data_IF_402960625107
#
_entry.id   IF_402960625107
#
_cell.length_a   1.000
_cell.length_b   1.000
_cell.length_c   1.000
_cell.angle_alpha   90.00
_cell.angle_beta   90.00
_cell.angle_gamma   90.00
#
_symmetry.space_group_name_H-M   'P 1'
#
loop_
_entity.id
_entity.type
_entity.pdbx_description
1 polymer ?
#
# COMPACT_ATOMS: atom_id res chain seq x y z
N UNK A 1 -51.39 -43.04 -24.93
CA UNK A 1 -50.09 -43.56 -25.34
C UNK A 1 -49.49 -42.30 -25.52
N UNK A 2 -48.17 -42.20 -24.41
CA UNK A 2 -47.74 -40.85 -24.48
C UNK A 2 -46.28 -41.36 -25.20
N UNK A 3 -45.64 -40.53 -26.32
CA UNK A 3 -44.47 -41.80 -26.61
C UNK A 3 -43.54 -40.29 -27.34
N UNK A 4 -42.53 -40.46 -26.21
CA UNK A 4 -41.27 -39.42 -26.52
C UNK A 4 -41.22 -38.17 -26.19
N UNK A 5 -40.62 -37.82 -25.09
CA UNK A 5 -40.86 -36.47 -24.90
C UNK A 5 -38.85 -36.47 -25.17
N UNK A 6 -38.77 -35.11 -26.04
CA UNK A 6 -37.46 -34.88 -26.11
C UNK A 6 -36.88 -33.73 -25.02
N UNK A 7 -36.67 -34.15 -23.62
CA UNK A 7 -35.99 -32.78 -22.91
C UNK A 7 -34.78 -32.46 -23.19
N UNK A 8 -34.87 -30.84 -23.72
CA UNK A 8 -34.02 -30.20 -23.84
C UNK A 8 -33.15 -30.41 -23.04
N UNK A 9 -31.78 -31.14 -23.38
CA UNK A 9 -30.94 -31.01 -22.57
C UNK A 9 -29.94 -29.57 -22.43
N UNK A 10 -29.84 -28.84 -21.66
CA UNK A 10 -29.19 -27.71 -21.35
C UNK A 10 -28.13 -28.10 -21.43
N UNK A 11 -27.02 -27.71 -22.10
CA UNK A 11 -25.53 -27.77 -22.55
C UNK A 11 -25.31 -26.95 -21.71
N UNK A 12 -25.04 -26.85 -20.73
CA UNK A 12 -23.78 -25.85 -19.34
C UNK A 12 -22.53 -25.41 -20.31
N UNK A 13 -22.02 -24.94 -21.49
CA UNK A 13 -20.74 -24.41 -21.62
C UNK A 13 -19.99 -23.59 -20.41
N UNK A 14 -18.94 -24.66 -19.62
CA UNK A 14 -18.19 -23.63 -18.99
C UNK A 14 -17.75 -22.59 -19.89
N UNK A 15 -17.62 -21.67 -19.31
CA UNK A 15 -16.85 -20.60 -20.17
C UNK A 15 -16.61 -19.31 -18.93
N UNK A 16 -16.94 -19.93 -18.28
CA UNK A 16 -16.72 -18.72 -16.85
C UNK A 16 -15.55 -19.75 -15.58
N UNK A 17 -14.55 -18.59 -15.14
CA UNK A 17 -13.04 -19.01 -14.02
C UNK A 17 -12.41 -20.20 -14.90
N UNK A 18 -12.49 -20.41 -16.15
CA UNK A 18 -11.56 -21.93 -16.87
C UNK A 18 -10.01 -21.50 -16.88
N UNK A 19 -9.29 -20.54 -16.09
CA UNK A 19 -7.76 -20.58 -15.86
C UNK A 19 -7.62 -19.88 -14.09
N UNK A 20 -8.74 -19.71 -13.71
CA UNK A 20 -8.67 -19.72 -12.28
C UNK A 20 -8.02 -20.74 -11.35
N UNK A 21 -7.36 -21.03 -10.46
CA UNK A 21 -6.68 -21.33 -9.74
C UNK A 21 -7.86 -21.42 -7.84
N UNK A 22 -8.09 -20.31 -7.70
CA UNK A 22 -8.09 -19.90 -6.54
C UNK A 22 -9.09 -18.94 -6.52
N UNK A 23 -10.16 -18.48 -6.23
CA UNK A 23 -10.43 -17.21 -5.62
C UNK A 23 -10.36 -16.68 -4.21
N UNK A 24 -9.96 -15.74 -3.14
CA UNK A 24 -9.91 -15.97 -1.84
C UNK A 24 -10.14 -14.69 -1.37
N UNK A 25 -11.62 -14.67 -0.83
CA UNK A 25 -11.55 -12.92 -0.20
C UNK A 25 -10.90 -12.71 0.69
N UNK A 26 -10.68 -11.13 0.29
CA UNK A 26 -9.96 -10.28 1.51
C UNK A 26 -10.96 -9.32 2.22
N UNK A 27 -10.26 -8.84 2.81
CA UNK A 27 -10.42 -8.01 4.31
C UNK A 27 -11.20 -7.08 3.53
N UNK A 28 -12.09 -6.40 3.89
CA UNK A 28 -12.93 -4.90 3.55
C UNK A 28 -12.30 -3.93 4.16
N UNK A 29 -11.74 -2.62 3.58
CA UNK A 29 -11.09 -1.92 3.90
C UNK A 29 -11.74 -1.13 5.21
N UNK A 30 -13.17 -0.57 5.69
CA UNK A 30 -13.29 -1.05 6.99
C UNK A 30 -12.58 -1.32 7.81
N UNK A 31 -12.56 -3.27 7.82
CA UNK A 31 -11.96 -3.95 8.94
C UNK A 31 -10.46 -3.34 9.07
N UNK A 32 -9.39 -3.02 8.37
CA UNK A 32 -8.61 -2.52 8.49
C UNK A 32 -8.42 -0.65 9.05
N UNK A 33 -8.82 -0.02 8.68
CA UNK A 33 -9.30 1.35 9.19
C UNK A 33 -10.34 1.22 10.97
N UNK A 34 -11.01 0.21 10.98
CA UNK A 34 -11.40 -0.03 12.47
C UNK A 34 -9.84 -1.01 13.18
N UNK A 35 -9.29 -1.52 13.04
CA UNK A 35 -8.20 -2.09 13.59
C UNK A 35 -6.98 -1.07 13.73
N UNK A 36 -6.92 -0.34 12.84
CA UNK A 36 -5.91 0.41 12.81
C UNK A 36 -6.16 1.84 12.26
N UNK A 37 -6.62 2.70 13.24
CA UNK A 37 -7.24 4.01 13.03
C UNK A 37 -6.37 4.51 12.59
N UNK A 38 -6.22 6.25 12.22
CA UNK A 38 -5.53 6.93 12.03
C UNK A 38 -5.22 7.95 14.00
N UNK A 39 -4.03 7.62 14.60
CA UNK A 39 -3.94 8.80 15.38
C UNK A 39 -4.15 10.00 15.12
N UNK A 40 -4.37 11.13 15.74
CA UNK A 40 -4.35 12.55 15.41
C UNK A 40 -2.98 13.47 15.15
N UNK A 41 -1.71 12.97 15.52
CA UNK A 41 -0.61 12.89 14.95
C UNK A 41 -0.48 12.24 13.76
N UNK A 42 -1.20 11.25 13.51
CA UNK A 42 -0.93 10.67 11.97
C UNK A 42 -1.78 11.60 11.06
N UNK A 43 -2.73 12.02 11.20
CA UNK A 43 -3.90 12.26 10.83
C UNK A 43 -3.14 14.08 10.15
N UNK A 44 -2.78 14.82 11.81
CA UNK A 44 -2.03 16.17 11.10
C UNK A 44 -1.06 15.99 10.52
N UNK A 45 0.10 15.17 10.55
CA UNK A 45 1.39 14.74 9.68
C UNK A 45 0.82 14.68 7.90
N UNK A 46 -0.07 14.12 7.93
CA UNK A 46 -1.35 13.64 6.26
C UNK A 46 -1.53 14.99 5.96
N UNK A 47 -2.20 15.92 7.19
CA UNK A 47 -2.87 17.08 6.48
C UNK A 47 -1.86 18.60 5.89
N UNK A 48 -0.95 18.59 6.93
CA UNK A 48 0.44 19.37 6.92
C UNK A 48 0.85 19.05 5.69
N UNK A 49 1.39 17.79 5.45
CA UNK A 49 2.56 17.57 4.36
C UNK A 49 1.32 17.90 2.91
N UNK A 50 0.31 17.40 2.81
CA UNK A 50 -0.53 17.68 1.62
C UNK A 50 -0.82 19.35 1.47
N UNK A 51 -0.72 19.82 2.38
CA UNK A 51 -1.10 21.04 2.80
C UNK A 51 0.77 21.88 1.85
N UNK A 52 1.59 21.43 2.60
CA UNK A 52 2.85 22.26 2.52
C UNK A 52 3.30 21.65 0.71
N UNK A 53 2.92 20.46 0.05
CA UNK A 53 3.23 19.85 -0.95
C UNK A 53 1.95 21.15 -2.25
N UNK A 54 1.06 21.51 -1.67
CA UNK A 54 0.24 21.92 -2.23
C UNK A 54 0.76 23.74 -2.75
N UNK A 55 1.09 23.88 -1.81
CA UNK A 55 2.01 25.71 -1.85
C UNK A 55 3.36 25.50 -2.68
N UNK A 56 3.80 24.35 -2.26
CA UNK A 56 5.08 24.30 -3.56
C UNK A 56 4.86 23.65 -4.79
N UNK A 57 3.61 23.39 -5.16
CA UNK A 57 3.50 22.69 -6.56
C UNK A 57 2.63 24.53 -6.86
N UNK A 58 2.58 25.00 -6.10
CA UNK A 58 1.74 26.40 -6.79
C UNK A 58 2.30 27.46 -6.71
N UNK A 59 3.79 27.30 -6.27
CA UNK A 59 4.69 28.28 -6.24
C UNK A 59 5.13 29.35 -5.22
N UNK A 60 4.12 28.87 -4.02
CA UNK A 60 3.92 29.78 -2.76
C UNK A 60 4.82 29.75 -1.64
N UNK A 61 5.31 28.50 -2.24
CA UNK A 61 7.06 27.97 -0.99
C UNK A 61 7.90 27.73 -2.07
N UNK A 62 8.73 28.05 -1.68
CA UNK A 62 10.04 28.02 -2.44
C UNK A 62 10.86 26.92 -2.04
N UNK A 63 10.28 25.92 -0.85
CA UNK A 63 10.98 24.60 -0.56
C UNK A 63 11.36 23.54 -1.75
N UNK A 64 11.99 22.60 -1.56
CA UNK A 64 11.88 21.56 -2.71
C UNK A 64 11.68 20.31 -2.06
N UNK A 65 10.50 19.90 -2.99
CA UNK A 65 9.64 18.53 -2.32
C UNK A 65 10.77 17.37 -2.87
N UNK A 66 10.78 16.59 -1.67
CA UNK A 66 12.11 15.62 -1.99
C UNK A 66 11.14 14.16 -1.23
N UNK A 67 10.75 13.31 -2.47
CA UNK A 67 10.40 12.13 -1.95
C UNK A 67 11.65 10.97 -1.91
N UNK A 68 12.24 10.73 -0.77
CA UNK A 68 13.62 9.66 -0.73
C UNK A 68 13.18 8.58 0.17
N UNK A 69 13.91 7.48 0.05
CA UNK A 69 13.08 5.96 0.94
C UNK A 69 13.96 4.98 -0.31
N UNK A 70 13.24 3.78 0.50
CA UNK A 70 13.83 2.75 -0.02
C UNK A 70 13.49 2.77 -1.27
N UNK A 71 13.71 1.42 -2.19
CA UNK A 71 12.50 1.27 -3.38
C UNK A 71 11.81 0.13 -3.29
N UNK A 72 11.49 -0.85 -2.35
CA UNK A 72 10.16 -1.56 -1.94
C UNK A 72 10.83 -1.74 -0.34
N UNK A 73 9.64 -1.67 0.70
CA UNK A 73 9.95 -2.02 1.15
C UNK A 73 10.00 -3.78 1.48
N UNK A 74 10.55 -4.30 2.63
CA UNK A 74 10.31 -5.95 2.87
C UNK A 74 10.34 -5.72 4.19
N UNK A 75 10.98 -5.28 4.84
CA UNK A 75 11.70 -5.04 6.19
C UNK A 75 10.42 -4.07 7.07
N UNK A 76 8.81 -4.41 7.97
CA UNK A 76 9.15 -3.36 8.47
C UNK A 76 9.67 -2.79 9.78
N UNK A 77 10.68 -3.36 10.42
CA UNK A 77 11.84 -2.97 11.20
C UNK A 77 12.72 -2.29 11.18
N UNK A 78 13.27 -2.46 9.89
CA UNK A 78 14.12 -1.36 9.33
C UNK A 78 13.37 -0.29 8.67
N UNK A 79 12.56 -0.27 7.74
CA UNK A 79 11.63 0.97 7.41
C UNK A 79 11.53 1.68 8.39
N UNK A 80 10.92 1.35 9.90
CA UNK A 80 10.90 2.37 10.84
C UNK A 80 12.34 2.90 11.22
N UNK A 81 13.12 1.91 11.58
CA UNK A 81 14.72 2.97 11.90
C UNK A 81 15.05 3.62 10.73
N UNK A 82 14.86 3.34 9.43
CA UNK A 82 14.95 4.49 8.86
C UNK A 82 14.34 5.64 8.56
N UNK A 83 12.66 5.41 8.64
CA UNK A 83 11.63 6.46 9.34
C UNK A 83 12.34 7.40 10.24
N UNK A 84 12.93 7.01 11.46
CA UNK A 84 13.44 7.71 12.40
C UNK A 84 14.69 8.29 12.27
N UNK A 85 15.44 7.58 11.41
CA UNK A 85 16.89 8.71 10.71
C UNK A 85 16.51 9.45 10.00
N UNK A 86 15.52 9.63 8.93
CA UNK A 86 15.34 10.59 7.82
C UNK A 86 14.73 11.70 8.73
N UNK A 87 13.47 11.71 9.58
CA UNK A 87 12.82 12.26 10.40
C UNK A 87 13.70 13.19 11.34
N UNK A 88 14.90 13.08 11.58
CA UNK A 88 16.13 14.10 12.04
C UNK A 88 16.74 15.12 11.10
N UNK A 89 16.46 14.23 10.05
CA UNK A 89 16.83 15.06 8.89
C UNK A 89 15.99 15.97 8.39
N UNK A 90 14.68 15.53 8.52
CA UNK A 90 13.41 15.91 7.81
C UNK A 90 13.58 17.51 8.67
N UNK A 91 13.30 17.48 9.99
CA UNK A 91 13.88 18.53 11.21
C UNK A 91 14.69 19.36 10.88
N UNK A 92 16.02 19.05 10.88
CA UNK A 92 17.27 20.15 10.61
C UNK A 92 17.01 20.68 8.92
N UNK A 93 16.39 20.17 7.96
CA UNK A 93 16.38 21.02 6.93
C UNK A 93 15.36 21.13 6.41
N UNK A 94 14.41 21.42 7.64
CA UNK A 94 12.89 21.83 7.25
C UNK A 94 12.49 23.22 6.75
N UNK A 95 13.61 24.09 6.61
CA UNK A 95 13.66 25.38 5.74
C UNK A 95 14.01 25.49 4.40
N UNK A 96 14.50 24.70 4.07
CA UNK A 96 15.07 24.02 2.43
C UNK A 96 13.76 22.92 1.75
N UNK A 97 13.91 22.41 2.51
CA UNK A 97 13.25 20.85 2.32
C UNK A 97 12.06 20.49 2.94
N UNK A 98 11.27 20.01 1.70
CA UNK A 98 9.88 19.26 2.51
C UNK A 98 9.81 17.79 1.87
N UNK A 99 10.53 16.86 3.06
CA UNK A 99 11.26 15.60 2.69
C UNK A 99 10.23 14.57 2.78
N UNK A 100 9.71 13.90 2.36
CA UNK A 100 8.54 12.81 2.65
C UNK A 100 9.32 11.47 2.16
N UNK A 101 9.11 10.48 2.82
CA UNK A 101 9.46 9.02 2.94
C UNK A 101 8.70 8.18 2.00
N UNK A 102 9.39 7.88 1.12
CA UNK A 102 9.03 6.96 -0.05
C UNK A 102 8.59 5.02 0.94
N UNK A 103 7.33 5.11 0.44
CA UNK A 103 7.20 3.77 1.08
C UNK A 103 6.26 3.19 -0.13
N UNK A 104 6.94 2.32 -0.81
CA UNK A 104 6.50 1.27 -1.93
C UNK A 104 6.92 -0.38 -1.07
N UNK A 105 5.80 -0.75 -1.54
CA UNK A 105 5.23 -2.23 -1.31
C UNK A 105 5.80 -3.56 -2.11
N UNK A 106 5.63 -2.84 -3.04
CA UNK A 106 6.19 -3.56 -4.51
C UNK A 106 6.86 -2.84 -5.46
N UNK A 107 7.56 -3.77 -6.78
CA UNK A 107 8.02 -3.54 -7.55
C UNK A 107 7.69 -3.89 -8.86
N UNK A 108 7.13 -3.00 -9.84
CA UNK A 108 6.12 -3.70 -10.79
C UNK A 108 7.77 -4.52 -11.90
N UNK A 109 7.49 -5.82 -11.58
CA UNK A 109 8.26 -6.86 -12.66
C UNK A 109 7.24 -7.70 -13.69
N UNK A 110 8.61 -7.74 -14.94
CA UNK A 110 7.55 -8.64 -16.35
C UNK A 110 8.70 -10.44 -15.86
N UNK A 111 9.30 -10.66 -15.09
CA UNK A 111 9.69 -11.33 -14.81
C UNK A 111 9.19 -12.09 -13.41
N UNK A 112 9.86 -13.84 -13.20
CA UNK A 112 9.25 -14.08 -11.94
C UNK A 112 9.99 -13.95 -11.11
N UNK A 113 9.68 -13.33 -9.48
CA UNK A 113 10.16 -12.49 -8.35
C UNK A 113 8.98 -12.45 -7.52
N UNK A 114 9.38 -11.85 -6.15
CA UNK A 114 9.05 -11.63 -4.87
C UNK A 114 7.87 -10.42 -5.71
N UNK A 115 6.59 -10.48 -5.29
CA UNK A 115 5.70 -9.93 -5.20
C UNK A 115 5.44 -8.79 -4.52
N UNK A 116 6.22 -8.43 -3.56
CA UNK A 116 6.08 -7.36 -2.63
C UNK A 116 5.25 -7.65 -0.66
N UNK A 117 5.45 -6.96 -0.57
CA UNK A 117 5.10 -6.97 1.23
C UNK A 117 4.13 -7.63 1.09
N UNK A 118 2.69 -6.41 0.55
CA UNK A 118 1.53 -6.60 0.34
C UNK A 118 0.51 -8.26 -0.18
N UNK A 119 1.60 -8.64 -0.70
CA UNK A 119 1.02 -9.93 -1.84
C UNK A 119 1.43 -11.28 -0.73
N UNK A 120 2.97 -11.04 -0.74
CA UNK A 120 3.62 -12.19 0.26
C UNK A 120 4.96 -12.16 1.00
N UNK A 121 4.15 -11.10 2.15
CA UNK A 121 4.80 -10.53 3.62
C UNK A 121 5.47 -11.43 4.44
N UNK A 122 6.04 -12.78 4.13
CA UNK A 122 6.69 -13.87 4.36
C UNK A 122 7.62 -14.10 3.55
N UNK A 123 7.79 -13.93 2.23
CA UNK A 123 8.77 -14.00 1.22
C UNK A 123 8.98 -15.54 0.94
N UNK A 124 8.17 -16.15 1.21
CA UNK A 124 7.86 -17.89 0.81
C UNK A 124 6.53 -17.78 0.16
N UNK A 125 6.19 -16.93 -0.75
CA UNK A 125 5.28 -17.40 -1.74
C UNK A 125 3.97 -17.93 -1.00
N UNK A 126 3.60 -17.67 -0.10
CA UNK A 126 2.62 -18.38 0.72
C UNK A 126 1.16 -17.03 0.71
N UNK A 127 1.66 -16.09 -0.11
CA UNK A 127 0.14 -15.11 -0.89
C UNK A 127 -0.91 -14.59 0.38
N UNK A 128 0.00 -14.70 1.44
CA UNK A 128 -0.93 -14.04 3.09
C UNK A 128 -1.59 -12.53 2.57
N UNK A 129 -2.35 -12.21 1.77
CA UNK A 129 -2.33 -10.72 1.54
C UNK A 129 -3.14 -10.43 2.64
N UNK A 130 -4.20 -10.62 3.30
CA UNK A 130 -4.89 -10.17 4.40
C UNK A 130 -3.81 -9.62 5.40
N UNK A 131 -2.56 -10.44 5.70
CA UNK A 131 -1.84 -10.31 6.73
C UNK A 131 -0.92 -9.08 6.04
N UNK A 132 -0.24 -8.78 4.61
CA UNK A 132 0.50 -7.92 3.97
C UNK A 132 -0.50 -6.58 4.03
N UNK A 133 -1.81 -6.51 4.35
CA UNK A 133 -2.63 -5.27 4.08
C UNK A 133 -2.65 -4.75 5.73
N UNK A 134 -2.09 -5.98 6.34
CA UNK A 134 -2.33 -5.01 7.92
C UNK A 134 -1.04 -5.15 8.51
N UNK A 135 -0.38 -5.71 8.17
CA UNK A 135 1.31 -5.06 7.71
C UNK A 135 1.63 -3.71 7.30
N UNK A 136 1.08 -3.58 5.60
CA UNK A 136 1.21 -2.20 5.24
C UNK A 136 0.84 -0.97 5.93
N UNK A 137 -0.67 -1.27 6.26
CA UNK A 137 -1.48 -0.26 6.90
C UNK A 137 -0.82 -0.04 8.09
N UNK A 138 -0.37 -1.07 9.40
CA UNK A 138 0.22 -0.29 10.39
C UNK A 138 1.66 0.20 10.45
N UNK A 139 2.37 -0.39 9.26
CA UNK A 139 3.27 0.71 9.28
C UNK A 139 3.40 1.98 8.52
N UNK A 140 2.29 2.29 7.72
CA UNK A 140 2.19 3.30 7.10
C UNK A 140 1.54 4.48 8.24
N UNK A 141 0.57 4.21 9.40
CA UNK A 141 0.40 4.55 10.79
C UNK A 141 1.61 5.00 11.29
N UNK A 142 2.73 3.92 11.59
CA UNK A 142 3.42 4.24 12.72
C UNK A 142 4.46 5.05 12.08
N UNK A 143 4.71 5.37 10.79
CA UNK A 143 5.64 6.44 10.13
C UNK A 143 4.60 7.97 10.20
N UNK A 144 3.26 8.43 10.24
CA UNK A 144 3.01 9.00 9.70
C UNK A 144 2.94 9.40 11.62
N UNK A 145 2.67 8.79 12.11
CA UNK A 145 2.14 8.86 13.75
C UNK A 145 3.35 9.71 14.35
N UNK A 146 4.53 9.09 14.07
CA UNK A 146 6.12 9.68 14.19
C UNK A 146 6.36 11.29 13.80
N UNK A 147 5.23 11.85 13.09
CA UNK A 147 5.62 12.76 11.87
C UNK A 147 6.43 13.06 11.09
N UNK A 148 6.39 11.69 10.26
CA UNK A 148 7.14 12.12 8.95
C UNK A 148 5.96 11.58 7.72
N UNK A 149 5.85 11.93 7.27
CA UNK A 149 4.75 11.99 5.74
C UNK A 149 5.36 10.52 5.08
N UNK A 150 4.46 9.59 4.27
CA UNK A 150 4.92 9.01 3.37
C UNK A 150 4.50 9.10 2.36
N UNK A 151 5.33 9.03 1.41
CA UNK A 151 4.74 8.87 -0.18
C UNK A 151 4.24 7.68 -0.86
N UNK A 152 3.52 6.96 -1.13
CA UNK A 152 3.20 5.34 -1.60
C UNK A 152 3.53 5.73 -3.37
N UNK A 153 3.09 4.31 -3.84
CA UNK A 153 3.03 4.28 -5.33
C UNK A 153 1.42 3.62 -5.35
N UNK A 154 0.45 4.22 -6.12
CA UNK A 154 -0.26 3.30 -6.73
C UNK A 154 -0.13 2.82 -8.11
N UNK A 155 0.31 1.78 -8.53
CA UNK A 155 0.23 0.95 -9.68
C UNK A 155 -1.00 0.43 -10.00
N UNK A 156 -2.12 1.32 -10.57
CA UNK A 156 -3.78 1.04 -11.56
C UNK A 156 -3.02 0.21 -12.92
#
# INVERSE_FOLDING_TARGET
MNKYGNAGKKMNYQNDDLRIKEINELLPPVALLEKFPATENAANTVAHARKAIHQILKGDDDRLLVVIGPCSIHDPAAAKEYAARLLTLREALKGELEIVMRVYFEKPRTTVGWKGLINDPHMDNSFRINDGLRIARKLLLDINDSGLPAAGNSSI
#
